data_IF_560366615647
#
_entry.id   IF_560366615647
#
_cell.length_a   1.000
_cell.length_b   1.000
_cell.length_c   1.000
_cell.angle_alpha   90.00
_cell.angle_beta   90.00
_cell.angle_gamma   90.00
#
_symmetry.space_group_name_H-M   'P 1'
#
loop_
_entity.id
_entity.type
_entity.pdbx_description
1 polymer ?
#
# COMPACT_ATOMS: atom_id res chain seq x y z
N UNK A 1 -27.51 4.53 56.18
CA UNK A 1 -26.97 3.16 56.26
C UNK A 1 -27.60 2.72 54.11
N UNK A 2 -26.78 2.62 53.62
CA UNK A 2 -25.91 1.27 52.78
C UNK A 2 -27.89 0.67 52.17
N UNK A 3 -27.74 0.59 50.86
CA UNK A 3 -26.84 0.20 49.65
C UNK A 3 -27.54 -0.43 48.77
N UNK A 4 -27.09 0.54 47.71
CA UNK A 4 -27.11 -0.09 46.19
C UNK A 4 -27.99 -0.75 45.32
N UNK A 5 -28.47 0.24 44.31
CA UNK A 5 -29.26 0.18 42.69
C UNK A 5 -28.71 -0.92 42.03
N UNK A 6 -29.15 -2.21 41.44
CA UNK A 6 -29.17 -3.52 40.51
C UNK A 6 -29.39 -2.84 39.17
N UNK A 7 -28.30 -2.59 38.46
CA UNK A 7 -28.66 -2.71 37.13
C UNK A 7 -28.58 -4.15 36.54
N UNK A 8 -29.33 -4.07 35.70
CA UNK A 8 -28.92 -5.55 34.92
C UNK A 8 -28.63 -5.77 33.31
N UNK A 9 -27.05 -5.41 33.07
CA UNK A 9 -26.20 -5.78 32.35
C UNK A 9 -27.00 -7.02 31.29
N UNK A 10 -27.13 -7.35 30.49
CA UNK A 10 -27.52 -8.25 29.47
C UNK A 10 -26.01 -7.90 28.60
N UNK A 11 -25.51 -9.69 29.17
CA UNK A 11 -24.44 -9.84 28.47
C UNK A 11 -24.54 -10.62 27.08
N UNK A 12 -23.64 -9.81 26.54
CA UNK A 12 -24.28 -10.73 24.82
C UNK A 12 -23.18 -12.00 24.46
N UNK A 13 -23.70 -13.38 24.29
CA UNK A 13 -23.26 -14.58 23.89
C UNK A 13 -21.97 -14.05 23.42
N UNK A 14 -22.36 -13.24 21.63
CA UNK A 14 -20.73 -13.80 20.98
C UNK A 14 -19.43 -13.49 21.58
N UNK A 15 -19.56 -12.70 22.68
CA UNK A 15 -18.12 -12.34 22.64
C UNK A 15 -17.39 -13.51 24.03
N UNK A 16 -17.62 -14.56 24.43
CA UNK A 16 -17.61 -15.59 25.39
C UNK A 16 -16.92 -16.80 24.61
N UNK A 17 -17.36 -16.93 23.22
CA UNK A 17 -16.78 -17.99 22.38
C UNK A 17 -15.28 -17.44 21.76
N UNK A 18 -14.78 -16.58 21.97
CA UNK A 18 -13.26 -16.07 21.98
C UNK A 18 -12.37 -15.73 22.71
N UNK A 19 -12.22 -16.15 24.28
CA UNK A 19 -11.49 -16.53 25.15
C UNK A 19 -11.32 -17.78 25.75
N UNK A 20 -11.48 -18.80 25.15
CA UNK A 20 -10.58 -20.22 25.37
C UNK A 20 -9.45 -21.28 23.96
N UNK A 21 -9.63 -19.99 23.63
CA UNK A 21 -8.58 -20.43 22.43
C UNK A 21 -6.98 -19.79 22.38
N UNK A 22 -6.56 -19.91 23.86
CA UNK A 22 -5.44 -19.76 24.07
C UNK A 22 -4.86 -20.54 25.26
N UNK A 23 -4.29 -21.79 24.61
CA UNK A 23 -3.92 -22.91 25.23
C UNK A 23 -3.49 -23.72 24.07
N UNK A 24 -1.91 -24.21 24.38
CA UNK A 24 -1.43 -25.81 23.46
C UNK A 24 -0.62 -25.40 21.76
N UNK A 25 0.35 -24.73 22.11
CA UNK A 25 1.41 -25.32 20.85
C UNK A 25 2.49 -24.53 21.14
N UNK A 26 3.20 -24.98 22.40
CA UNK A 26 4.65 -25.08 22.77
C UNK A 26 5.55 -26.37 22.12
N UNK A 27 6.67 -26.20 21.95
CA UNK A 27 7.87 -26.95 21.49
C UNK A 27 7.85 -27.46 20.14
N UNK A 28 8.55 -27.05 19.31
CA UNK A 28 9.84 -28.02 18.39
C UNK A 28 10.99 -26.92 18.92
N UNK A 29 11.55 -26.92 19.71
CA UNK A 29 12.98 -26.52 19.54
C UNK A 29 14.04 -27.11 18.27
N UNK A 30 14.41 -27.36 17.30
CA UNK A 30 15.76 -27.58 16.88
C UNK A 30 17.24 -26.69 16.59
N UNK A 31 17.98 -27.18 17.22
CA UNK A 31 19.48 -27.18 16.80
C UNK A 31 19.65 -27.21 15.66
N UNK A 32 20.99 -27.05 14.98
CA UNK A 32 22.25 -26.25 15.52
C UNK A 32 23.11 -25.57 14.29
N UNK A 33 23.88 -24.40 14.67
CA UNK A 33 25.29 -24.41 14.22
C UNK A 33 25.84 -24.79 13.01
N UNK A 34 26.77 -24.06 12.36
CA UNK A 34 27.51 -23.97 11.60
C UNK A 34 28.20 -22.66 11.64
N UNK A 35 29.18 -22.31 12.08
CA UNK A 35 30.42 -21.02 11.99
C UNK A 35 31.44 -21.35 11.46
N UNK A 36 31.77 -20.59 10.15
CA UNK A 36 33.56 -20.33 10.19
C UNK A 36 33.47 -18.74 9.92
N UNK A 37 34.91 -18.33 9.85
CA UNK A 37 35.59 -17.02 10.15
C UNK A 37 35.76 -16.15 8.78
N UNK A 38 36.08 -14.95 9.40
CA UNK A 38 37.15 -14.21 8.25
C UNK A 38 37.20 -13.68 7.11
N UNK A 39 37.21 -13.09 6.36
CA UNK A 39 38.14 -11.28 6.24
C UNK A 39 37.83 -10.76 5.11
N UNK A 40 38.29 -9.57 6.19
CA UNK A 40 38.37 -7.79 5.34
C UNK A 40 39.07 -8.42 4.60
N UNK A 41 38.59 -7.34 3.03
CA UNK A 41 39.53 -6.83 2.30
C UNK A 41 38.78 -5.33 1.38
N UNK A 42 39.61 -4.46 2.15
CA UNK A 42 39.00 -3.41 1.01
C UNK A 42 40.04 -3.48 -0.55
N UNK A 43 38.90 -2.98 -1.43
CA UNK A 43 39.31 -2.20 -2.72
C UNK A 43 39.16 -1.36 -3.29
N UNK A 44 39.89 -0.59 -3.49
CA UNK A 44 39.57 1.38 -4.04
C UNK A 44 39.48 1.28 -5.85
N UNK A 45 38.48 2.00 -6.79
CA UNK A 45 38.87 1.48 -8.10
C UNK A 45 37.20 2.26 -8.48
N UNK A 46 37.48 3.70 -8.46
CA UNK A 46 36.42 4.12 -9.32
C UNK A 46 36.24 4.40 -10.66
N UNK A 47 35.20 4.37 -11.20
CA UNK A 47 34.94 5.08 -12.25
C UNK A 47 34.42 3.98 -13.92
N UNK A 48 33.01 3.45 -13.21
CA UNK A 48 31.73 3.23 -14.41
C UNK A 48 30.41 3.56 -13.91
N UNK A 49 30.35 4.58 -13.29
CA UNK A 49 29.07 5.16 -12.52
C UNK A 49 27.33 5.26 -13.68
N UNK A 50 28.22 5.74 -14.57
CA UNK A 50 27.18 6.57 -15.49
C UNK A 50 25.95 5.85 -16.49
N UNK A 51 26.13 4.58 -16.59
CA UNK A 51 25.32 3.40 -17.00
C UNK A 51 24.08 3.02 -16.45
N UNK A 52 24.53 2.38 -14.89
CA UNK A 52 23.69 1.84 -14.02
C UNK A 52 22.49 3.04 -13.15
N UNK A 53 22.75 3.99 -13.06
CA UNK A 53 22.10 5.15 -13.37
C UNK A 53 21.08 5.22 -13.88
N UNK A 54 21.70 4.95 -15.22
CA UNK A 54 20.13 5.83 -16.61
C UNK A 54 19.19 4.56 -16.90
N UNK A 55 19.61 3.37 -16.52
CA UNK A 55 18.77 2.12 -16.51
C UNK A 55 17.86 1.93 -15.65
N UNK A 56 18.24 2.09 -13.87
CA UNK A 56 17.32 2.44 -12.64
C UNK A 56 16.24 2.88 -12.83
N UNK A 57 16.79 4.51 -13.35
CA UNK A 57 16.02 5.38 -14.06
C UNK A 57 14.90 4.99 -14.60
N UNK A 58 15.03 4.30 -15.93
CA UNK A 58 14.19 4.30 -17.00
C UNK A 58 13.19 3.09 -16.51
N UNK A 59 13.75 1.83 -15.17
CA UNK A 59 13.06 0.92 -15.01
C UNK A 59 11.76 1.49 -13.76
N UNK A 60 12.38 2.09 -12.97
CA UNK A 60 11.38 3.28 -12.55
C UNK A 60 10.41 3.95 -12.62
N UNK A 61 10.91 5.07 -14.29
CA UNK A 61 9.86 5.59 -14.68
C UNK A 61 8.97 4.41 -15.40
N UNK A 62 9.12 3.40 -16.31
CA UNK A 62 8.35 2.19 -16.49
C UNK A 62 7.73 1.41 -15.50
N UNK A 63 7.76 1.64 -14.18
CA UNK A 63 7.02 1.24 -13.39
C UNK A 63 5.87 2.08 -12.37
N UNK A 64 6.33 3.38 -12.68
CA UNK A 64 5.24 4.62 -12.20
C UNK A 64 4.23 4.96 -13.38
N UNK A 65 4.49 4.88 -14.60
CA UNK A 65 4.01 4.91 -15.94
C UNK A 65 2.53 3.78 -15.75
N UNK A 66 3.58 2.82 -15.57
CA UNK A 66 2.43 1.12 -15.46
C UNK A 66 1.34 1.79 -14.29
N UNK A 67 1.92 1.96 -12.89
CA UNK A 67 1.05 2.27 -12.10
C UNK A 67 -0.23 3.59 -11.73
N UNK A 68 0.48 4.61 -12.48
CA UNK A 68 -0.21 5.52 -13.34
C UNK A 68 -1.81 5.56 -14.05
N UNK A 69 -1.02 4.49 -15.15
CA UNK A 69 -2.22 4.08 -15.84
C UNK A 69 -2.99 3.22 -15.56
N UNK A 70 -2.87 2.43 -14.77
CA UNK A 70 -3.82 1.39 -14.06
C UNK A 70 -4.49 1.81 -13.32
N UNK A 71 -4.03 3.26 -12.17
CA UNK A 71 -4.82 3.95 -11.51
C UNK A 71 -6.12 5.22 -11.94
N UNK A 72 -5.42 5.43 -13.04
CA UNK A 72 -6.35 5.85 -13.99
C UNK A 72 -7.83 5.79 -14.78
N UNK A 73 -6.81 4.28 -15.31
CA UNK A 73 -7.83 3.42 -15.79
C UNK A 73 -8.89 3.19 -14.71
N UNK A 74 -8.79 2.42 -13.68
CA UNK A 74 -9.62 1.92 -12.79
C UNK A 74 -10.70 3.19 -12.28
N UNK A 75 -10.18 4.29 -11.91
CA UNK A 75 -11.37 5.15 -11.46
C UNK A 75 -11.81 5.96 -12.75
N UNK A 76 -11.28 5.45 -13.79
CA UNK A 76 -12.20 6.14 -14.89
C UNK A 76 -13.43 4.94 -15.15
N UNK A 77 -12.99 3.44 -15.56
CA UNK A 77 -13.90 2.71 -15.81
C UNK A 77 -14.68 1.88 -14.61
N UNK A 78 -14.32 2.44 -13.94
CA UNK A 78 -15.50 2.14 -12.67
C UNK A 78 -15.79 2.68 -11.43
N UNK A 79 -17.31 3.32 -11.91
CA UNK A 79 -18.01 4.32 -11.06
C UNK A 79 -18.96 4.05 -11.10
N UNK A 80 -19.80 4.78 -9.69
CA UNK A 80 -18.74 5.27 -9.01
C UNK A 80 -17.77 4.66 -7.64
N UNK A 81 -16.97 5.68 -7.12
CA UNK A 81 -17.30 6.74 -6.87
C UNK A 81 -16.23 7.66 -7.81
N UNK A 82 -16.48 8.95 -8.15
CA UNK A 82 -15.95 9.63 -9.32
C UNK A 82 -15.16 10.48 -8.41
N UNK A 83 -13.91 10.17 -8.69
CA UNK A 83 -12.83 11.51 -7.93
C UNK A 83 -12.56 12.74 -8.55
N UNK A 84 -12.73 13.69 -7.36
CA UNK A 84 -12.75 14.99 -7.99
C UNK A 84 -11.36 15.81 -8.22
N UNK A 85 -10.40 14.71 -7.11
CA UNK A 85 -9.07 15.34 -6.63
C UNK A 85 -8.42 13.92 -6.47
N UNK A 86 -6.99 14.04 -5.79
CA UNK A 86 -5.68 13.36 -5.63
C UNK A 86 -4.83 13.93 -5.10
N UNK A 87 -3.95 13.24 -3.65
CA UNK A 87 -3.37 13.45 -2.80
C UNK A 87 -2.48 12.34 -2.35
N UNK A 88 -1.68 12.63 -1.93
CA UNK A 88 -0.37 12.32 -1.18
C UNK A 88 0.02 11.13 -2.10
N UNK A 89 0.05 10.98 -3.50
CA UNK A 89 0.22 10.20 -4.03
C UNK A 89 1.66 9.69 -4.53
N UNK A 90 2.20 8.12 -3.74
CA UNK A 90 3.81 7.56 -3.54
C UNK A 90 3.34 6.72 -4.42
N UNK A 91 4.68 6.41 -4.96
CA UNK A 91 4.89 4.76 -5.18
C UNK A 91 6.03 4.39 -4.05
N UNK A 92 5.11 2.83 -3.35
CA UNK A 92 5.96 2.22 -2.57
C UNK A 92 6.21 0.76 -2.92
N UNK A 93 6.64 -0.41 -2.10
CA UNK A 93 6.81 -1.59 -2.07
C UNK A 93 5.85 -2.25 -0.79
N UNK A 94 5.72 -3.97 -0.80
CA UNK A 94 5.32 -4.31 -0.29
C UNK A 94 6.79 -5.29 -0.16
N UNK A 95 6.74 -6.08 1.05
CA UNK A 95 8.24 -7.02 0.85
C UNK A 95 7.21 -8.39 1.22
N UNK A 96 7.41 -9.73 0.18
CA UNK A 96 7.16 -10.68 0.13
C UNK A 96 7.68 -11.93 1.49
N UNK A 97 7.15 -12.90 1.92
CA UNK A 97 8.52 -13.88 2.30
C UNK A 97 9.23 -14.21 1.77
N UNK A 98 9.33 -14.66 0.59
CA UNK A 98 10.13 -14.84 -0.25
C UNK A 98 11.27 -13.56 -0.66
N UNK A 99 10.95 -12.32 0.04
CA UNK A 99 11.76 -11.53 -0.21
C UNK A 99 11.64 -10.44 -1.71
N UNK A 100 10.26 -10.85 -2.61
CA UNK A 100 10.23 -10.63 -3.41
C UNK A 100 9.43 -9.16 -3.25
N UNK A 101 9.48 -8.06 -4.59
CA UNK A 101 8.54 -6.89 -4.05
C UNK A 101 7.73 -6.72 -4.85
N UNK A 102 6.64 -6.56 -3.96
CA UNK A 102 5.03 -6.03 -4.78
C UNK A 102 5.06 -4.77 -4.89
N UNK A 103 4.99 -4.08 -5.80
CA UNK A 103 5.06 -2.26 -5.95
C UNK A 103 3.85 -1.84 -6.01
N UNK A 104 3.55 -0.49 -5.47
CA UNK A 104 1.95 0.06 -5.63
C UNK A 104 1.93 1.19 -5.41
N UNK A 105 1.22 2.10 -5.89
CA UNK A 105 0.61 3.36 -5.77
C UNK A 105 -0.47 3.33 -4.46
N UNK A 106 0.25 4.49 -3.41
CA UNK A 106 -1.09 4.73 -2.81
C UNK A 106 -0.91 6.12 -2.66
N UNK A 107 -2.37 6.47 -2.08
CA UNK A 107 -2.79 7.69 -2.30
C UNK A 107 -4.37 8.06 -1.54
N UNK A 108 -4.53 9.16 -1.44
CA UNK A 108 -6.27 9.78 -1.40
C UNK A 108 -6.39 10.33 -2.45
N UNK A 109 -7.95 9.72 -3.07
CA UNK A 109 -9.12 10.70 -3.97
C UNK A 109 -10.47 11.32 -2.77
N UNK A 110 -10.43 12.77 -3.46
CA UNK A 110 -11.58 13.54 -2.73
C UNK A 110 -12.78 12.54 -3.63
N UNK A 111 -13.92 12.14 -2.78
CA UNK A 111 -15.01 11.59 -3.45
C UNK A 111 -16.36 12.22 -2.69
N UNK A 112 -17.12 12.53 -2.71
CA UNK A 112 -18.48 13.13 -2.38
C UNK A 112 -19.08 12.13 -1.67
N UNK A 113 -19.73 12.07 -0.38
CA UNK A 113 -20.56 11.11 0.16
C UNK A 113 -22.02 10.89 -0.32
N UNK A 114 -22.85 9.68 -0.05
CA UNK A 114 -24.01 9.87 -0.25
C UNK A 114 -24.65 11.12 0.40
N UNK A 115 -24.19 12.47 1.19
CA UNK A 115 -24.32 13.92 1.74
C UNK A 115 -23.91 14.70 1.27
N UNK A 116 -23.45 14.88 0.01
CA UNK A 116 -22.45 15.48 -0.97
C UNK A 116 -21.32 16.25 0.21
N UNK A 117 -21.08 15.58 1.36
CA UNK A 117 -19.72 15.61 2.06
C UNK A 117 -18.51 15.36 1.23
N UNK A 118 -17.43 16.34 1.06
CA UNK A 118 -16.14 15.95 0.51
C UNK A 118 -15.43 15.03 1.93
N UNK A 119 -14.75 13.96 1.24
CA UNK A 119 -14.54 13.17 2.19
C UNK A 119 -12.63 12.77 1.29
N UNK A 120 -11.66 12.49 1.83
CA UNK A 120 -10.36 12.12 1.57
C UNK A 120 -10.36 10.71 1.76
N UNK A 121 -10.41 9.73 0.44
CA UNK A 121 -10.68 7.94 0.71
C UNK A 121 -9.26 7.08 0.74
N UNK A 122 -8.63 6.23 1.18
CA UNK A 122 -7.11 6.18 0.57
C UNK A 122 -8.01 5.06 -0.40
N UNK A 123 -6.71 4.74 -1.53
CA UNK A 123 -6.12 4.08 -2.61
C UNK A 123 -5.03 3.32 -2.35
N UNK A 124 -5.33 2.09 -3.15
CA UNK A 124 -3.89 1.53 -3.57
C UNK A 124 -4.25 0.63 -4.92
N UNK A 125 -3.17 1.34 -5.57
CA UNK A 125 -2.99 0.06 -7.02
C UNK A 125 -1.99 -0.86 -6.73
N UNK A 126 -2.16 -1.76 -7.43
CA UNK A 126 -1.04 -2.81 -7.23
C UNK A 126 -0.22 -3.36 -7.96
N UNK A 127 0.60 -3.63 -8.49
CA UNK A 127 1.14 -3.77 -10.02
C UNK A 127 1.34 -5.43 -9.61
N UNK A 128 -0.09 -5.88 -10.19
CA UNK A 128 -0.11 -7.66 -10.43
C UNK A 128 -0.69 -7.94 -11.80
N UNK A 129 -0.46 -8.81 -12.42
CA UNK A 129 -0.78 -9.17 -13.75
C UNK A 129 -2.46 -10.00 -14.16
N UNK A 130 -3.54 -9.56 -13.99
CA UNK A 130 -3.69 -7.77 -13.75
C UNK A 130 -3.72 -6.85 -13.09
N UNK A 131 -3.53 -5.36 -13.22
CA UNK A 131 -3.30 -4.89 -11.69
C UNK A 131 -4.53 -5.37 -10.73
N UNK A 132 -4.67 -4.80 -9.46
CA UNK A 132 -5.81 -4.59 -8.67
C UNK A 132 -5.67 -3.59 -8.11
N UNK A 133 -7.00 -2.62 -7.70
CA UNK A 133 -7.28 -1.65 -7.37
C UNK A 133 -7.97 -1.88 -5.80
N UNK A 134 -7.64 -1.00 -4.84
CA UNK A 134 -8.13 -1.14 -3.68
C UNK A 134 -8.43 0.03 -2.90
N UNK A 135 -10.01 -0.02 -2.21
CA UNK A 135 -10.25 1.75 -1.78
C UNK A 135 -10.61 1.29 -0.16
N UNK A 136 -10.63 2.22 0.29
CA UNK A 136 -11.03 2.56 2.14
C UNK A 136 -9.90 1.85 2.90
N UNK A 137 -10.43 1.14 3.75
CA UNK A 137 -9.27 0.39 4.61
C UNK A 137 -8.62 -0.09 4.40
N UNK A 138 -8.98 -0.91 3.47
CA UNK A 138 -8.04 -2.08 3.14
C UNK A 138 -7.57 -1.39 2.17
N UNK A 139 -7.41 -0.38 1.26
CA UNK A 139 -6.26 0.50 0.62
C UNK A 139 -4.82 1.07 1.58
N UNK A 140 -5.84 1.60 2.91
CA UNK A 140 -4.39 1.86 4.03
C UNK A 140 -3.73 0.73 4.79
N UNK A 141 -4.46 -0.20 4.90
CA UNK A 141 -3.40 -0.90 5.31
C UNK A 141 -2.27 -1.33 4.53
N UNK A 142 -2.17 -1.65 3.13
CA UNK A 142 -1.38 -1.67 2.27
C UNK A 142 -0.41 -0.33 2.08
N UNK A 143 -0.82 0.98 2.84
CA UNK A 143 -0.05 1.83 2.45
C UNK A 143 0.47 2.15 3.67
N UNK A 144 0.30 1.33 4.92
CA UNK A 144 0.80 1.62 6.25
C UNK A 144 2.19 0.56 6.17
N UNK A 145 1.53 -0.42 5.81
CA UNK A 145 2.62 -1.53 5.97
C UNK A 145 3.93 -1.74 4.45
N UNK A 146 3.95 -0.85 4.01
CA UNK A 146 4.77 -0.98 2.45
C UNK A 146 5.99 0.55 3.22
N UNK A 147 6.94 0.27 2.18
CA UNK A 147 7.84 1.01 2.38
C UNK A 147 8.30 2.03 0.78
N UNK A 148 8.31 3.43 1.31
CA UNK A 148 8.18 4.29 0.06
C UNK A 148 9.10 4.50 -1.02
N UNK A 149 9.56 4.55 -2.19
CA UNK A 149 10.31 4.48 -3.40
C UNK A 149 10.10 6.21 -3.10
N UNK A 150 11.11 6.66 -3.77
CA UNK A 150 11.60 8.10 -3.74
C UNK A 150 11.65 8.70 -5.21
N UNK A 151 10.72 9.42 -5.51
CA UNK A 151 10.46 9.51 -6.91
C UNK A 151 10.26 10.98 -7.22
N UNK A 152 10.99 11.86 -7.15
CA UNK A 152 10.76 13.46 -7.87
C UNK A 152 11.14 13.61 -8.26
N UNK A 153 10.91 12.97 -9.74
CA UNK A 153 10.87 13.76 -11.19
C UNK A 153 9.52 14.90 -11.67
N UNK A 154 8.73 14.30 -10.99
CA UNK A 154 7.03 14.91 -11.27
C UNK A 154 5.94 14.57 -9.64
N UNK A 155 5.65 15.90 -9.98
CA UNK A 155 3.89 15.23 -8.93
C UNK A 155 3.32 14.00 -8.99
N UNK A 156 3.08 13.24 -8.17
CA UNK A 156 2.45 12.04 -8.83
C UNK A 156 0.48 12.45 -9.03
N UNK A 157 0.70 12.88 -7.68
CA UNK A 157 -1.22 13.60 -7.60
C UNK A 157 -1.35 14.34 -8.58
N UNK A 158 -1.00 15.49 -9.22
CA UNK A 158 -0.87 16.24 -10.50
C UNK A 158 -1.11 15.25 -11.86
N UNK A 159 -0.08 14.23 -12.02
CA UNK A 159 0.34 13.56 -12.93
C UNK A 159 -1.06 12.23 -13.14
N UNK A 160 -1.79 11.37 -11.97
CA UNK A 160 -2.80 10.79 -11.98
C UNK A 160 -3.99 12.17 -12.16
N UNK A 161 -3.78 12.92 -11.85
CA UNK A 161 -5.43 13.97 -12.03
C UNK A 161 -5.25 14.01 -13.72
N UNK A 162 -4.11 14.20 -13.97
CA UNK A 162 -3.73 14.81 -15.28
C UNK A 162 -4.63 13.58 -16.00
N UNK A 163 -3.78 12.18 -16.18
CA UNK A 163 -3.90 10.81 -16.85
C UNK A 163 -5.60 10.78 -16.44
N UNK A 164 -6.24 10.87 -15.23
CA UNK A 164 -7.75 10.51 -15.24
C UNK A 164 -8.91 11.75 -16.04
N UNK A 165 -8.31 12.58 -16.07
CA UNK A 165 -8.82 13.90 -16.77
C UNK A 165 -9.19 13.76 -18.06
N UNK A 166 -8.01 13.06 -18.84
CA UNK A 166 -7.59 12.98 -19.88
C UNK A 166 -8.50 12.09 -20.67
N UNK A 167 -8.54 10.46 -19.65
CA UNK A 167 -9.72 9.53 -20.09
C UNK A 167 -10.91 9.96 -20.36
N UNK A 168 -11.20 11.05 -19.12
CA UNK A 168 -12.99 11.63 -19.16
C UNK A 168 -13.22 12.43 -20.35
N UNK A 169 -12.26 13.08 -20.66
CA UNK A 169 -12.44 13.79 -22.16
C UNK A 169 -12.70 13.31 -23.33
N UNK A 170 -11.87 11.77 -22.86
CA UNK A 170 -11.74 11.09 -24.51
C UNK A 170 -13.21 10.02 -24.77
N UNK A 171 -13.93 9.86 -23.26
CA UNK A 171 -15.29 9.02 -23.19
C UNK A 171 -16.32 9.73 -23.68
N UNK A 172 -16.31 11.46 -24.14
CA UNK A 172 -17.13 12.38 -24.84
C UNK A 172 -17.52 12.36 -25.76
#
# INVERSE_FOLDING_TARGET
MKKQSKIRQALNPQKILFLTSILLSTLFLSSCNSGSKDSIQSSKGSTESTSLSETQNTSQDSLVHFLLDAAAKDFHDHQPPVPLGFRNVQIKYLTKPNEEKTYIMCGQFLNKDDQDKEEWVHFVTIKTDPYEQWIGSNALAYCQDSKEITYTKIDLSIALKSKYDSLQKSSK
#
